data_IF_940838892803
#
_entry.id   IF_940838892803
#
_cell.length_a   1.000
_cell.length_b   1.000
_cell.length_c   1.000
_cell.angle_alpha   90.00
_cell.angle_beta   90.00
_cell.angle_gamma   90.00
#
_symmetry.space_group_name_H-M   'P 1'
#
loop_
_entity.id
_entity.type
_entity.pdbx_description
1 polymer ?
#
# COMPACT_ATOMS: atom_id res chain seq x y z
N UNK A 1 0.10 5.78 -20.32
CA UNK A 1 -0.33 4.22 -20.54
C UNK A 1 -1.91 4.39 -19.98
N UNK A 2 -1.73 3.79 -18.73
CA UNK A 2 -3.00 3.47 -18.03
C UNK A 2 -3.71 4.97 -18.53
N UNK A 3 -3.32 5.99 -18.19
CA UNK A 3 -4.38 7.33 -18.46
C UNK A 3 -5.00 7.02 -19.91
N UNK A 4 -4.00 7.16 -20.35
CA UNK A 4 -4.42 7.53 -21.98
C UNK A 4 -5.71 6.28 -22.52
N UNK A 5 -5.72 4.99 -22.05
CA UNK A 5 -6.30 4.14 -22.13
C UNK A 5 -7.14 4.04 -21.38
N UNK A 6 -8.00 5.05 -20.65
CA UNK A 6 -8.78 5.61 -20.03
C UNK A 6 -9.58 4.91 -18.60
N UNK A 7 -7.87 4.28 -17.93
CA UNK A 7 -8.55 3.49 -16.90
C UNK A 7 -8.63 4.83 -15.85
N UNK A 8 -9.48 4.05 -14.63
CA UNK A 8 -9.87 5.25 -13.69
C UNK A 8 -8.88 5.36 -12.76
N UNK A 9 -8.27 4.02 -12.29
CA UNK A 9 -7.35 3.63 -11.64
C UNK A 9 -6.18 2.99 -11.63
N UNK A 10 -5.44 2.85 -11.26
CA UNK A 10 -4.18 2.12 -10.93
C UNK A 10 -3.93 0.97 -9.85
N UNK A 11 -2.94 0.19 -9.38
CA UNK A 11 -2.75 -0.88 -8.46
C UNK A 11 -1.68 -0.48 -8.62
N UNK A 12 -0.50 0.08 -7.70
CA UNK A 12 0.38 -0.51 -7.25
C UNK A 12 1.38 -1.29 -6.57
N UNK A 13 2.21 -1.87 -7.20
CA UNK A 13 2.89 -3.64 -6.43
C UNK A 13 4.31 -3.22 -6.15
N UNK A 14 3.61 -3.46 -4.61
CA UNK A 14 4.54 -3.25 -3.29
C UNK A 14 5.45 -4.05 -2.86
N UNK A 15 5.74 -5.11 -3.33
CA UNK A 15 6.93 -6.53 -2.97
C UNK A 15 8.08 -5.38 -3.15
N UNK A 16 8.82 -4.24 -3.64
CA UNK A 16 9.84 -4.00 -3.79
C UNK A 16 9.65 -2.96 -2.11
N UNK A 17 8.80 -2.71 -2.05
CA UNK A 17 8.18 -1.31 -1.14
C UNK A 17 8.80 -2.86 0.18
N UNK A 18 8.09 -3.81 0.48
CA UNK A 18 8.01 -4.82 1.75
C UNK A 18 9.31 -5.51 1.74
N UNK A 19 10.03 -5.25 0.50
CA UNK A 19 11.73 -6.13 0.75
C UNK A 19 12.32 -4.79 1.15
N UNK A 20 12.41 -3.43 1.01
CA UNK A 20 12.72 -2.75 1.22
C UNK A 20 12.90 -2.41 3.04
N UNK A 21 11.33 -2.26 3.36
CA UNK A 21 11.22 -2.67 4.78
C UNK A 21 11.78 -3.26 5.52
N UNK A 22 11.66 -4.50 5.01
CA UNK A 22 12.69 -5.07 5.69
C UNK A 22 14.38 -5.25 5.94
N UNK A 23 14.60 -4.52 5.00
CA UNK A 23 16.13 -3.96 5.15
C UNK A 23 16.04 -2.57 6.16
N UNK A 24 15.00 -1.98 5.73
CA UNK A 24 15.27 -0.55 6.67
C UNK A 24 15.98 0.38 6.85
N UNK A 25 16.52 1.41 6.94
CA UNK A 25 17.29 2.53 6.76
C UNK A 25 17.22 3.54 5.38
N UNK A 26 18.24 3.38 4.64
CA UNK A 26 18.15 4.12 3.00
C UNK A 26 17.84 3.07 2.26
N UNK A 27 17.39 1.83 2.46
CA UNK A 27 16.75 1.40 1.64
C UNK A 27 15.33 1.24 1.64
N UNK A 28 14.27 1.83 2.64
CA UNK A 28 13.58 2.07 2.68
C UNK A 28 13.11 3.83 2.43
N UNK A 29 13.92 4.31 2.66
CA UNK A 29 13.67 5.61 2.30
C UNK A 29 13.53 6.16 0.93
N UNK A 30 14.65 5.11 0.38
CA UNK A 30 14.79 4.98 -1.31
C UNK A 30 13.27 4.62 -1.76
N UNK A 31 13.09 3.77 -1.51
CA UNK A 31 11.99 2.64 -1.73
C UNK A 31 10.40 4.00 -1.63
N UNK A 32 10.81 4.51 -0.28
CA UNK A 32 9.24 5.31 -0.54
C UNK A 32 9.37 6.42 -1.29
N UNK A 33 10.68 6.86 -1.57
CA UNK A 33 10.76 8.40 -2.61
C UNK A 33 10.17 7.42 -4.20
N UNK A 34 10.50 6.66 -4.24
CA UNK A 34 9.84 6.30 -6.04
C UNK A 34 8.50 6.01 -5.90
N UNK A 35 7.84 5.32 -4.96
CA UNK A 35 6.67 5.48 -4.87
C UNK A 35 5.73 6.22 -4.43
N UNK A 36 6.54 7.52 -3.81
CA UNK A 36 6.06 8.79 -3.85
C UNK A 36 6.06 9.70 -5.19
N UNK A 37 7.08 9.75 -6.08
CA UNK A 37 7.02 9.67 -7.56
C UNK A 37 6.13 9.40 -8.26
N UNK A 38 6.06 8.03 -8.11
CA UNK A 38 4.91 7.18 -8.88
C UNK A 38 3.54 7.85 -8.60
N UNK A 39 3.17 7.56 -7.15
CA UNK A 39 1.82 8.21 -6.71
C UNK A 39 1.54 9.90 -7.79
N UNK A 40 2.69 10.52 -7.24
CA UNK A 40 2.34 11.89 -7.98
C UNK A 40 2.15 11.83 -9.04
N UNK A 41 3.07 11.18 -10.02
CA UNK A 41 3.01 10.97 -11.32
C UNK A 41 1.26 10.68 -11.40
N UNK A 42 0.75 9.63 -10.97
CA UNK A 42 -0.26 9.02 -11.39
C UNK A 42 -1.66 9.71 -11.40
N UNK A 43 -1.31 10.71 -9.96
CA UNK A 43 -2.66 11.38 -9.48
C UNK A 43 -2.62 12.92 -10.66
N UNK A 44 -1.33 13.09 -11.11
CA UNK A 44 -0.80 13.90 -12.00
C UNK A 44 -2.08 14.11 -13.48
N UNK A 45 -2.14 12.58 -13.56
CA UNK A 45 -2.81 12.25 -14.79
C UNK A 45 -4.55 11.94 -14.43
N UNK A 46 -4.75 11.95 -13.26
CA UNK A 46 -6.01 12.40 -12.83
C UNK A 46 -6.70 11.02 -12.76
N UNK A 47 -5.54 10.01 -12.35
CA UNK A 47 -5.76 8.71 -11.86
C UNK A 47 -6.26 8.28 -10.27
N UNK A 48 -7.17 7.55 -10.22
CA UNK A 48 -6.49 7.14 -8.70
C UNK A 48 -6.03 6.11 -8.32
N UNK A 49 -5.37 5.84 -6.98
CA UNK A 49 -4.19 5.51 -6.83
C UNK A 49 -4.48 4.01 -5.53
N UNK A 50 -4.49 2.93 -6.14
CA UNK A 50 -4.77 1.99 -5.08
C UNK A 50 -3.01 1.18 -5.21
N UNK A 51 -3.07 0.67 -4.30
CA UNK A 51 -1.31 -0.06 -3.68
C UNK A 51 -1.70 -1.56 -3.27
N UNK A 52 -1.04 -2.23 -3.32
CA UNK A 52 -1.09 -3.83 -3.10
C UNK A 52 -0.27 -4.59 -3.28
N UNK A 53 0.13 -5.92 -2.37
CA UNK A 53 0.98 -6.71 -2.50
C UNK A 53 2.06 -6.65 -1.21
N UNK A 54 2.01 -7.84 -0.71
CA UNK A 54 2.72 -7.87 0.77
C UNK A 54 2.75 -6.93 1.42
N UNK A 55 2.05 -6.05 1.59
CA UNK A 55 1.11 -5.03 2.53
C UNK A 55 0.78 -5.98 3.70
N UNK A 56 1.33 -5.44 4.89
CA UNK A 56 0.74 -6.57 6.48
C UNK A 56 0.47 -5.12 7.64
N UNK A 57 0.36 -5.60 8.92
CA UNK A 57 -0.03 -4.88 9.87
C UNK A 57 1.44 -4.45 9.95
N UNK A 58 2.32 -4.62 9.77
CA UNK A 58 3.54 -4.14 10.15
C UNK A 58 4.06 -2.71 9.67
N UNK A 59 3.62 -3.06 8.16
CA UNK A 59 5.11 -2.06 7.14
C UNK A 59 3.81 -1.50 6.25
N UNK A 60 2.14 -1.54 6.94
CA UNK A 60 1.22 -0.82 5.98
C UNK A 60 1.44 0.65 6.51
N UNK A 61 1.38 0.88 7.71
CA UNK A 61 0.98 2.59 8.32
C UNK A 61 2.39 3.18 7.79
N UNK A 62 3.45 2.52 7.57
CA UNK A 62 4.42 3.23 7.24
C UNK A 62 4.50 3.27 5.42
N UNK A 63 3.94 2.85 4.78
CA UNK A 63 3.67 3.04 3.55
C UNK A 63 2.66 3.90 3.39
N UNK A 64 1.62 4.54 3.83
CA UNK A 64 0.40 5.21 4.06
C UNK A 64 0.65 6.53 4.49
N UNK A 65 1.85 6.76 4.87
CA UNK A 65 2.58 8.19 4.69
C UNK A 65 2.85 8.56 3.59
N UNK A 66 2.82 8.15 2.31
CA UNK A 66 2.68 8.50 1.34
C UNK A 66 1.43 9.22 1.67
N UNK A 67 1.22 10.33 0.75
CA UNK A 67 0.09 10.97 0.59
C UNK A 67 -0.50 10.28 -0.94
N UNK A 68 -2.17 10.25 -1.07
CA UNK A 68 -2.89 10.14 -2.48
C UNK A 68 -2.35 8.41 -2.74
N UNK A 69 -2.57 7.71 -1.71
CA UNK A 69 -3.15 6.04 -2.03
C UNK A 69 -4.75 6.57 -1.42
N UNK A 70 -5.30 6.22 -1.80
CA UNK A 70 -7.05 5.73 -2.01
C UNK A 70 -7.90 5.01 -1.28
N UNK A 71 -7.01 3.65 -1.83
CA UNK A 71 -6.98 2.16 -1.03
C UNK A 71 -6.09 1.34 -1.28
N UNK A 72 -6.31 0.17 -0.24
CA UNK A 72 -5.02 -0.79 -0.02
C UNK A 72 -6.18 -1.90 -0.42
N UNK A 73 -5.25 -2.67 -1.22
CA UNK A 73 -5.85 -4.72 -1.37
C UNK A 73 -4.29 -5.31 -0.77
N UNK A 74 -5.37 -5.90 0.35
CA UNK A 74 -4.71 -6.47 1.36
C UNK A 74 -5.46 -8.29 1.24
N UNK A 75 -4.61 -9.24 1.00
CA UNK A 75 -4.83 -10.85 0.63
C UNK A 75 -4.12 -11.70 1.66
N UNK A 76 -3.41 -12.34 1.46
CA UNK A 76 -2.43 -13.15 1.97
C UNK A 76 -2.16 -12.93 3.58
N UNK A 77 -1.51 -11.35 3.78
CA UNK A 77 -1.26 -11.25 5.30
C UNK A 77 -2.30 -11.42 6.21
N UNK A 78 -3.62 -10.89 5.38
CA UNK A 78 -4.68 -10.74 6.13
C UNK A 78 -5.58 -12.11 6.51
N UNK A 79 -5.50 -12.94 5.74
CA UNK A 79 -5.82 -14.09 5.56
C UNK A 79 -4.96 -15.39 6.63
N UNK A 80 -3.68 -15.41 6.52
CA UNK A 80 -2.52 -15.85 7.21
C UNK A 80 -2.95 -15.99 9.26
N UNK A 81 -3.04 -14.32 9.26
CA UNK A 81 -3.32 -13.82 9.95
C UNK A 81 -4.53 -14.19 10.87
N UNK A 82 -5.92 -14.53 10.33
CA UNK A 82 -7.43 -14.37 10.38
C UNK A 82 -7.46 -15.90 10.94
N UNK A 83 -6.79 -16.58 10.25
CA UNK A 83 -6.79 -18.49 10.82
C UNK A 83 -6.65 -18.10 12.63
N UNK A 84 -5.69 -17.00 13.31
CA UNK A 84 -5.12 -17.52 13.84
C UNK A 84 -6.61 -16.43 15.10
N UNK A 85 -6.46 -15.59 14.65
CA UNK A 85 -7.87 -14.35 15.26
C UNK A 85 -9.09 -14.35 15.21
N UNK A 86 -9.29 -14.62 14.13
CA UNK A 86 -10.80 -14.57 13.20
C UNK A 86 -10.90 -13.74 12.21
N UNK A 87 -10.91 -13.30 11.09
CA UNK A 87 -11.50 -12.57 10.47
C UNK A 87 -11.90 -11.12 10.53
N UNK A 88 -12.93 -10.86 11.27
CA UNK A 88 -13.50 -9.47 11.94
C UNK A 88 -11.83 -9.01 12.93
N UNK A 89 -11.35 -9.95 13.83
CA UNK A 89 -10.59 -8.97 14.47
C UNK A 89 -9.37 -8.32 13.54
N UNK A 90 -8.67 -8.69 12.22
CA UNK A 90 -7.83 -8.82 11.47
C UNK A 90 -8.49 -7.46 10.78
N UNK A 91 -9.57 -7.78 10.48
CA UNK A 91 -10.38 -6.66 9.45
C UNK A 91 -10.01 -5.25 10.87
N UNK A 92 -11.07 -5.48 11.47
CA UNK A 92 -10.35 -4.14 12.66
C UNK A 92 -9.06 -3.53 12.65
N UNK A 93 -8.08 -4.58 12.73
CA UNK A 93 -6.65 -3.95 13.07
C UNK A 93 -6.37 -3.38 11.79
N UNK A 94 -6.24 -3.89 10.43
CA UNK A 94 -6.05 -3.01 9.34
C UNK A 94 -6.55 -1.87 9.41
N UNK A 95 -8.14 -1.75 9.39
CA UNK A 95 -9.05 -0.27 9.68
C UNK A 95 -8.41 0.92 10.49
N UNK A 96 -8.01 0.37 11.90
CA UNK A 96 -7.48 1.17 12.48
C UNK A 96 -6.40 1.70 12.10
N UNK A 97 -5.60 1.07 11.20
CA UNK A 97 -3.96 1.70 10.64
C UNK A 97 -5.15 2.54 9.34
N UNK A 98 -5.73 2.63 8.52
CA UNK A 98 -5.83 2.91 7.42
C UNK A 98 -6.65 4.10 7.91
N UNK A 99 -7.31 3.97 9.20
CA UNK A 99 -8.65 5.59 9.65
C UNK A 99 -7.77 6.75 10.55
N UNK A 100 -6.79 5.98 10.78
CA UNK A 100 -5.76 6.65 11.29
C UNK A 100 -4.61 7.73 10.60
N UNK A 101 -5.09 7.56 9.32
CA UNK A 101 -4.61 8.23 8.63
C UNK A 101 -4.83 9.58 8.21
#
# INVERSE_FOLDING_TARGET
WAAELGADRIEIYTEPYARAFECGGDALSRSLDQYRAAVERAKGHGLGVNAGHDLDLQNLATFLTLPGIDEVSIGHALMARAMFVGLGAVVAEYLAITEAR
#
